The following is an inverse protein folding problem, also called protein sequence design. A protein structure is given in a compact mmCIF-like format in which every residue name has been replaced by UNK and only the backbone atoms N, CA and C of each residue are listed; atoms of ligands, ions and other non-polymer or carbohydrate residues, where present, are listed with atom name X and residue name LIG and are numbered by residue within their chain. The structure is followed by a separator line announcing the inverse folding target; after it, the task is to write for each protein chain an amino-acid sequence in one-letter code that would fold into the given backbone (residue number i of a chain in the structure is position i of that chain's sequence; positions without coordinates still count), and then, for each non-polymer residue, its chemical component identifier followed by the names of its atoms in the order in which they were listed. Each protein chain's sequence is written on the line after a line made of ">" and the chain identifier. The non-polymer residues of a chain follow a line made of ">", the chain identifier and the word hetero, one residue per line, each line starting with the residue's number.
data_IF_522624787191
#
_entry.id   IF_522624787191
#
_cell.length_a   1.000
_cell.length_b   1.000
_cell.length_c   1.000
_cell.angle_alpha   90.00
_cell.angle_beta   90.00
_cell.angle_gamma   90.00
#
_symmetry.space_group_name_H-M   'P 1'
#
loop_
_entity.id
_entity.type
_entity.pdbx_description
1 polymer ?
#
# COMPACT_ATOMS: atom_id res chain seq x y z
N UNK A 1 12.45 -63.97 -45.46
CA UNK A 1 13.05 -63.30 -44.22
C UNK A 1 12.37 -61.75 -44.60
N UNK A 2 11.51 -61.37 -45.56
CA UNK A 2 11.39 -60.08 -45.95
C UNK A 2 10.26 -59.07 -44.68
N UNK A 3 8.96 -60.53 -44.75
CA UNK A 3 8.22 -60.31 -43.86
C UNK A 3 7.70 -60.30 -42.16
N UNK A 4 8.97 -60.43 -42.04
CA UNK A 4 9.38 -60.10 -40.26
C UNK A 4 10.14 -58.96 -39.64
N UNK A 5 10.65 -58.11 -40.82
CA UNK A 5 11.12 -57.01 -40.32
C UNK A 5 10.44 -55.86 -40.64
N UNK A 6 9.15 -55.95 -41.34
CA UNK A 6 8.04 -54.93 -41.52
C UNK A 6 7.58 -54.82 -40.10
N UNK A 7 7.14 -55.95 -39.37
CA UNK A 7 6.56 -55.70 -38.67
C UNK A 7 7.10 -54.87 -36.91
N UNK A 8 8.37 -55.09 -37.11
CA UNK A 8 9.45 -54.68 -35.74
C UNK A 8 9.37 -53.27 -36.09
N UNK A 9 9.40 -52.69 -37.41
CA UNK A 9 9.13 -51.15 -37.30
C UNK A 9 8.15 -50.38 -37.31
N UNK A 10 6.28 -50.93 -36.90
CA UNK A 10 5.35 -50.64 -36.76
C UNK A 10 5.32 -50.60 -35.40
N UNK A 11 5.87 -51.20 -34.61
CA UNK A 11 5.63 -51.12 -32.93
C UNK A 11 6.57 -50.67 -32.31
N UNK A 12 7.57 -49.50 -32.62
CA UNK A 12 8.47 -48.81 -32.21
C UNK A 12 7.85 -47.25 -32.77
N UNK A 13 7.30 -46.83 -33.71
CA UNK A 13 6.58 -45.80 -33.95
C UNK A 13 5.25 -45.43 -32.98
N UNK A 14 4.90 -46.69 -32.74
CA UNK A 14 3.55 -46.14 -31.41
C UNK A 14 4.15 -45.56 -30.08
N UNK A 15 5.25 -45.97 -29.47
CA UNK A 15 5.60 -45.82 -28.24
C UNK A 15 6.29 -44.25 -28.25
N UNK A 16 6.66 -43.62 -29.13
CA UNK A 16 6.96 -41.90 -29.33
C UNK A 16 5.58 -41.39 -29.29
N UNK A 17 4.55 -41.54 -29.36
CA UNK A 17 3.45 -40.59 -29.21
C UNK A 17 2.85 -40.57 -28.68
N UNK A 18 2.83 -40.94 -26.97
CA UNK A 18 2.22 -40.69 -25.67
C UNK A 18 3.76 -39.77 -25.12
N UNK A 19 4.69 -39.03 -25.31
CA UNK A 19 5.11 -38.72 -24.57
C UNK A 19 5.24 -36.84 -24.88
N UNK A 20 4.38 -36.53 -25.67
CA UNK A 20 4.45 -34.94 -25.76
C UNK A 20 3.00 -34.53 -26.25
N UNK A 21 2.13 -34.79 -25.17
CA UNK A 21 0.96 -34.29 -24.47
C UNK A 21 0.57 -33.69 -22.91
N UNK A 22 1.83 -33.18 -22.08
CA UNK A 22 1.13 -32.59 -21.32
C UNK A 22 2.42 -31.51 -20.67
N UNK A 23 2.27 -30.72 -21.42
CA UNK A 23 3.24 -29.58 -21.47
C UNK A 23 1.90 -28.44 -21.20
N UNK A 24 1.37 -28.08 -20.21
CA UNK A 24 1.28 -26.55 -19.90
C UNK A 24 -0.38 -26.31 -20.34
N UNK A 25 -1.43 -27.07 -19.88
CA UNK A 25 -2.75 -26.93 -19.84
C UNK A 25 -3.27 -27.16 -18.33
N UNK A 26 -2.51 -26.66 -17.00
CA UNK A 26 -2.77 -26.77 -15.84
C UNK A 26 -3.68 -25.57 -15.36
N UNK A 27 -4.85 -25.28 -15.09
CA UNK A 27 -5.38 -24.36 -13.74
C UNK A 27 -4.34 -23.70 -13.52
N UNK A 28 -4.48 -22.03 -13.99
CA UNK A 28 -4.07 -20.89 -13.14
C UNK A 28 -4.42 -20.66 -12.20
N UNK A 29 -3.74 -20.16 -11.23
CA UNK A 29 -3.80 -19.01 -10.25
C UNK A 29 -4.02 -18.12 -10.56
N UNK A 30 -4.80 -17.73 -11.03
CA UNK A 30 -5.07 -15.88 -11.28
C UNK A 30 -5.24 -15.39 -10.44
N UNK A 31 -4.74 -14.00 -10.49
CA UNK A 31 -4.55 -12.96 -9.56
C UNK A 31 -4.54 -11.84 -10.16
N UNK A 32 -6.10 -10.95 -10.07
CA UNK A 32 -5.78 -9.83 -10.30
C UNK A 32 -4.83 -8.62 -9.42
N UNK A 33 -4.44 -7.37 -9.82
CA UNK A 33 -3.58 -6.44 -9.71
C UNK A 33 -4.45 -5.25 -10.28
N UNK A 34 -4.67 -4.12 -9.46
CA UNK A 34 -5.06 -2.87 -10.18
C UNK A 34 -4.43 -2.04 -9.32
N UNK A 35 -3.57 -1.33 -9.96
CA UNK A 35 -3.07 -0.07 -9.76
C UNK A 35 -2.87 0.82 -10.33
N UNK A 36 -2.55 2.14 -10.07
CA UNK A 36 -2.41 3.42 -10.49
C UNK A 36 -1.20 3.16 -11.16
N UNK A 37 -0.54 3.07 -12.67
CA UNK A 37 0.55 2.97 -13.44
C UNK A 37 0.27 4.32 -13.93
N UNK A 38 -1.14 5.36 -14.23
CA UNK A 38 -0.83 6.51 -14.93
C UNK A 38 -1.29 7.09 -13.91
N UNK A 39 -1.40 8.48 -14.06
CA UNK A 39 -2.26 9.79 -13.77
C UNK A 39 -1.10 10.07 -12.53
N UNK A 40 -1.72 11.09 -11.72
CA UNK A 40 -1.09 11.56 -10.43
C UNK A 40 0.01 10.88 -9.31
N UNK A 41 -0.40 9.46 -9.12
CA UNK A 41 0.21 8.88 -8.55
C UNK A 41 0.85 7.50 -9.69
N UNK A 42 1.41 7.68 -10.59
CA UNK A 42 1.56 6.51 -11.28
C UNK A 42 2.87 5.69 -10.68
N UNK A 43 3.50 6.63 -10.15
CA UNK A 43 4.90 6.03 -9.91
C UNK A 43 5.18 4.95 -8.57
N UNK A 44 3.15 5.38 -7.68
CA UNK A 44 2.70 4.21 -6.80
C UNK A 44 2.87 2.90 -7.19
N UNK A 45 1.95 2.62 -8.12
CA UNK A 45 1.18 1.66 -9.10
C UNK A 45 2.49 1.21 -9.95
N UNK A 46 3.48 1.90 -10.27
CA UNK A 46 4.75 0.96 -11.42
C UNK A 46 5.48 0.56 -10.42
N UNK A 47 5.52 1.08 -8.99
CA UNK A 47 6.81 0.31 -8.16
C UNK A 47 6.24 -0.74 -7.84
N UNK A 48 4.63 -0.70 -6.90
CA UNK A 48 4.19 -1.74 -6.70
C UNK A 48 3.76 -2.94 -7.54
N UNK A 49 3.49 -2.80 -8.56
CA UNK A 49 3.54 -3.90 -9.62
C UNK A 49 4.66 -4.34 -9.74
N UNK A 50 5.89 -3.93 -9.58
CA UNK A 50 6.89 -4.06 -9.72
C UNK A 50 7.28 -5.27 -8.67
N UNK A 51 7.43 -4.98 -7.21
CA UNK A 51 6.84 -5.81 -6.50
C UNK A 51 6.48 -7.24 -6.64
N UNK A 52 4.60 -6.81 -6.53
CA UNK A 52 3.86 -8.45 -6.89
C UNK A 52 5.04 -8.95 -7.57
N UNK A 53 5.40 -8.74 -9.73
CA UNK A 53 5.73 -9.19 -10.69
C UNK A 53 6.87 -10.03 -9.98
N UNK A 54 7.69 -9.35 -9.03
CA UNK A 54 9.25 -9.81 -8.51
C UNK A 54 8.79 -11.01 -7.82
N UNK A 55 7.95 -11.07 -6.99
CA UNK A 55 7.31 -12.21 -5.80
C UNK A 55 6.81 -13.20 -6.76
N UNK A 56 5.52 -13.15 -7.59
CA UNK A 56 5.37 -14.10 -8.55
C UNK A 56 5.82 -14.79 -9.76
N UNK A 57 7.11 -14.00 -9.88
CA UNK A 57 7.86 -15.05 -10.75
C UNK A 57 9.00 -15.77 -10.01
N UNK A 58 9.49 -15.38 -8.71
CA UNK A 58 9.98 -16.12 -8.07
C UNK A 58 8.96 -17.54 -7.65
N UNK A 59 7.39 -17.62 -7.21
CA UNK A 59 6.81 -18.74 -6.43
C UNK A 59 6.70 -19.45 -8.00
N UNK A 60 6.71 -18.62 -9.38
CA UNK A 60 6.65 -19.44 -10.50
C UNK A 60 7.82 -20.23 -11.15
N UNK A 61 8.91 -19.58 -10.36
CA UNK A 61 10.29 -20.16 -11.01
C UNK A 61 10.73 -21.84 -9.55
N UNK A 62 9.58 -21.77 -8.21
CA UNK A 62 10.08 -22.43 -7.75
C UNK A 62 8.41 -23.93 -7.93
N UNK A 63 8.08 -23.55 -9.06
CA UNK A 63 7.13 -24.70 -9.68
C UNK A 63 5.88 -24.33 -9.19
N UNK A 64 5.49 -22.75 -8.57
CA UNK A 64 4.35 -22.30 -8.96
C UNK A 64 3.46 -22.59 -7.00
N UNK A 65 1.83 -22.72 -7.24
CA UNK A 65 1.13 -22.89 -5.90
C UNK A 65 0.83 -24.48 -6.21
N UNK A 66 1.35 -24.94 -5.48
CA UNK A 66 0.50 -26.47 -5.95
C UNK A 66 0.94 -26.97 -7.05
N UNK A 67 1.75 -27.10 -7.83
CA UNK A 67 2.19 -27.03 -9.81
C UNK A 67 1.73 -25.96 -10.42
N UNK A 68 0.38 -25.34 -9.81
CA UNK A 68 -0.02 -24.18 -11.01
C UNK A 68 0.80 -22.96 -10.78
N UNK A 69 0.91 -22.17 -12.06
CA UNK A 69 1.64 -21.46 -12.30
C UNK A 69 0.85 -19.86 -11.93
N UNK A 70 1.36 -18.98 -10.88
CA UNK A 70 0.48 -17.37 -11.08
C UNK A 70 0.72 -16.93 -12.12
N UNK A 71 -0.79 -16.19 -12.83
CA UNK A 71 -0.78 -15.54 -13.71
C UNK A 71 -1.35 -14.36 -13.23
N UNK A 72 -0.84 -13.50 -13.29
CA UNK A 72 -1.27 -11.94 -12.93
C UNK A 72 -1.91 -10.98 -13.92
N UNK A 73 -2.93 -10.46 -13.81
CA UNK A 73 -4.43 -9.70 -14.46
C UNK A 73 -3.64 -8.60 -13.87
N UNK A 74 -2.79 -7.59 -14.77
CA UNK A 74 -2.75 -6.46 -14.21
C UNK A 74 -3.23 -5.37 -14.83
N UNK A 75 -4.31 -4.61 -14.15
CA UNK A 75 -4.96 -3.42 -15.07
C UNK A 75 -4.39 -1.82 -13.96
N UNK A 76 -4.59 -0.49 -14.85
CA UNK A 76 -3.88 0.64 -14.82
C UNK A 76 -5.38 1.26 -14.26
N UNK A 77 -5.86 1.58 -12.95
CA UNK A 77 -6.83 2.70 -13.09
C UNK A 77 -7.27 4.21 -12.61
N UNK A 78 -5.63 4.32 -13.50
CA UNK A 78 -5.02 5.80 -14.14
C UNK A 78 -5.37 6.74 -12.83
N UNK A 79 -5.38 6.07 -11.51
CA UNK A 79 -5.25 7.49 -10.35
C UNK A 79 -6.85 7.61 -10.08
N UNK A 80 -7.60 6.61 -10.92
CA UNK A 80 -9.71 7.36 -10.59
C UNK A 80 -10.18 6.19 -9.47
N UNK A 81 -10.86 6.25 -8.91
CA UNK A 81 -11.75 5.41 -8.01
C UNK A 81 -13.04 4.63 -8.47
N UNK A 82 -12.89 5.59 -9.71
CA UNK A 82 -14.57 4.82 -10.37
C UNK A 82 -13.68 3.88 -11.59
N UNK A 83 -12.65 4.05 -11.79
CA UNK A 83 -12.08 2.97 -13.14
C UNK A 83 -11.68 1.73 -11.72
N UNK A 84 -10.82 1.90 -10.58
CA UNK A 84 -11.10 0.89 -9.93
C UNK A 84 -11.28 0.07 -9.39
N UNK A 85 -12.97 0.72 -9.07
CA UNK A 85 -14.15 -0.32 -9.02
C UNK A 85 -14.82 -0.60 -10.77
N UNK A 86 -14.66 -0.53 -11.58
CA UNK A 86 -14.35 -0.54 -12.54
C UNK A 86 -13.91 -2.07 -12.97
N UNK A 87 -12.56 -1.65 -12.87
CA UNK A 87 -11.70 -2.93 -12.98
C UNK A 87 -12.06 -4.08 -12.12
N UNK A 88 -11.78 -3.62 -10.88
CA UNK A 88 -12.36 -5.29 -9.92
C UNK A 88 -13.60 -5.50 -10.23
N UNK A 89 -14.49 -4.61 -10.89
CA UNK A 89 -15.91 -5.56 -11.25
C UNK A 89 -15.49 -6.44 -12.54
N UNK A 90 -14.60 -6.21 -13.72
CA UNK A 90 -14.07 -7.14 -14.80
C UNK A 90 -13.35 -8.08 -13.97
N UNK A 91 -12.59 -8.08 -12.97
CA UNK A 91 -12.51 -9.66 -12.54
C UNK A 91 -12.50 -9.93 -11.88
N UNK A 92 -14.05 -9.80 -10.91
CA UNK A 92 -15.43 -11.07 -10.31
C UNK A 92 -15.93 -11.43 -11.13
N UNK A 93 -16.47 -10.47 -12.53
CA UNK A 93 -17.58 -10.88 -13.51
C UNK A 93 -16.93 -11.59 -14.79
N UNK A 94 -15.64 -11.09 -15.24
CA UNK A 94 -15.42 -11.89 -16.33
C UNK A 94 -13.70 -12.66 -16.40
N UNK A 95 -12.86 -12.56 -15.68
CA UNK A 95 -11.86 -12.77 -15.65
C UNK A 95 -11.43 -14.21 -14.47
N UNK A 96 -12.33 -14.26 -13.63
CA UNK A 96 -13.09 -15.17 -12.94
C UNK A 96 -11.63 -15.20 -11.58
N UNK A 97 -10.90 -14.43 -11.19
CA UNK A 97 -9.50 -14.06 -10.60
C UNK A 97 -10.02 -14.83 -9.12
N UNK A 98 -8.97 -15.37 -8.80
CA UNK A 98 -9.63 -16.37 -7.00
C UNK A 98 -8.93 -15.27 -6.18
N UNK A 99 -8.05 -14.33 -6.23
CA UNK A 99 -7.51 -13.18 -5.36
C UNK A 99 -7.44 -12.18 -6.07
N UNK A 100 -7.38 -10.95 -5.41
CA UNK A 100 -7.01 -9.63 -5.63
C UNK A 100 -6.16 -8.95 -5.09
N UNK A 101 -4.78 -8.37 -5.64
CA UNK A 101 -3.85 -7.22 -4.86
C UNK A 101 -4.11 -6.08 -5.66
N UNK A 102 -4.53 -4.96 -4.71
CA UNK A 102 -4.01 -3.17 -5.07
C UNK A 102 -5.59 -2.83 -3.64
N UNK A 103 -5.44 -1.65 -4.07
CA UNK A 103 -4.61 -0.80 -4.91
C UNK A 103 -3.58 0.27 -3.30
N UNK A 104 -2.94 0.92 -3.65
CA UNK A 104 -2.45 1.87 -2.95
C UNK A 104 -3.19 2.56 -2.39
N UNK A 105 -3.56 3.28 -2.86
CA UNK A 105 -4.52 4.57 -2.11
C UNK A 105 -5.85 4.11 -1.67
N UNK A 106 -6.15 4.70 -0.76
CA UNK A 106 -7.22 4.39 0.06
C UNK A 106 -8.71 4.66 -0.60
N UNK A 107 -8.93 5.65 -0.91
CA UNK A 107 -9.95 6.09 -2.24
C UNK A 107 -10.47 4.91 -2.93
N UNK A 108 -9.25 4.49 -4.02
CA UNK A 108 -9.44 3.55 -4.93
C UNK A 108 -9.82 2.68 -4.03
N UNK A 109 -9.17 1.69 -3.44
CA UNK A 109 -9.57 0.57 -2.31
C UNK A 109 -10.68 0.42 -1.63
N UNK A 110 -11.35 1.67 -1.32
CA UNK A 110 -12.53 1.90 -0.64
C UNK A 110 -13.43 1.96 -1.44
N UNK A 111 -13.31 2.23 -3.05
CA UNK A 111 -14.30 2.14 -3.97
C UNK A 111 -14.51 0.75 -4.48
N UNK A 112 -13.24 -0.04 -4.93
CA UNK A 112 -13.37 -0.94 -5.09
C UNK A 112 -13.71 -2.44 -4.16
N UNK A 113 -13.39 -1.80 -3.00
CA UNK A 113 -13.66 -3.22 -1.68
C UNK A 113 -14.92 -3.96 -1.21
N UNK A 114 -16.27 -3.09 -1.72
CA UNK A 114 -17.63 -3.27 -1.81
C UNK A 114 -17.49 -4.58 -2.50
N UNK A 115 -17.22 -4.53 -3.91
CA UNK A 115 -17.00 -5.45 -5.22
C UNK A 115 -16.10 -6.72 -4.61
N UNK A 116 -14.93 -6.16 -4.49
CA UNK A 116 -14.27 -7.59 -4.29
C UNK A 116 -15.47 -8.91 -3.08
N UNK A 117 -15.99 -7.87 -1.97
CA UNK A 117 -16.65 -8.08 -1.03
C UNK A 117 -18.12 -8.75 -1.64
N UNK A 118 -18.57 -8.65 -2.01
CA UNK A 118 -19.67 -9.26 -2.38
C UNK A 118 -19.51 -10.26 -3.36
N UNK A 119 -18.54 -10.23 -4.10
CA UNK A 119 -18.25 -11.75 -5.04
C UNK A 119 -17.61 -12.73 -4.38
N UNK A 120 -17.19 -12.55 -3.00
CA UNK A 120 -16.57 -13.35 -1.97
C UNK A 120 -15.14 -13.68 -2.18
N UNK A 121 -14.36 -12.99 -2.87
CA UNK A 121 -13.42 -12.70 -3.68
C UNK A 121 -11.95 -11.57 -2.85
N UNK A 122 -11.13 -12.71 -1.84
CA UNK A 122 -10.22 -12.41 -1.17
C UNK A 122 -9.53 -11.09 -1.89
N UNK A 123 -9.64 -9.40 -1.37
CA UNK A 123 -8.52 -8.24 -1.63
C UNK A 123 -7.67 -8.01 -0.60
N UNK A 124 -6.26 -8.18 -0.79
CA UNK A 124 -5.34 -7.77 -0.09
C UNK A 124 -4.28 -6.07 -0.70
N UNK A 125 -4.86 -5.24 0.41
CA UNK A 125 -4.08 -4.10 -0.19
C UNK A 125 -2.63 -4.24 0.09
N UNK A 126 -1.69 -3.75 -0.13
CA UNK A 126 -0.48 -3.80 0.20
C UNK A 126 -0.21 -2.24 1.15
N UNK A 127 -0.86 -0.88 1.00
CA UNK A 127 -0.28 -0.17 1.04
C UNK A 127 -1.35 0.97 1.56
N UNK A 128 -2.76 0.57 1.23
CA UNK A 128 -4.07 2.01 1.69
C UNK A 128 -4.33 1.61 3.36
N UNK A 129 -4.01 2.96 3.73
CA UNK A 129 -3.41 2.53 5.55
C UNK A 129 -5.31 3.60 6.31
N UNK A 130 -6.14 3.85 5.48
CA UNK A 130 -7.48 4.16 6.05
C UNK A 130 -7.93 2.70 6.61
N UNK A 131 -8.42 3.45 7.61
CA UNK A 131 -9.05 1.88 8.16
C UNK A 131 -10.87 1.68 7.70
N UNK A 132 -11.16 2.83 6.63
CA UNK A 132 -12.68 2.08 5.91
C UNK A 132 -12.23 1.35 4.66
N UNK A 133 -10.93 0.50 3.99
CA UNK A 133 -11.35 0.09 3.51
C UNK A 133 -11.33 -1.38 4.10
N UNK A 134 -10.87 -2.17 5.34
CA UNK A 134 -11.12 -3.36 5.81
C UNK A 134 -12.38 -3.52 6.34
N UNK A 135 -12.98 -2.04 6.99
CA UNK A 135 -14.14 -2.35 7.12
C UNK A 135 -15.63 -2.77 6.29
N UNK A 136 -15.10 -2.48 4.95
CA UNK A 136 -15.77 -2.85 3.58
C UNK A 136 -15.98 -4.39 3.67
N UNK A 137 -15.88 -5.19 4.34
CA UNK A 137 -15.92 -6.71 4.90
C UNK A 137 -14.98 -7.64 5.16
N UNK A 138 -15.67 -8.61 5.02
CA UNK A 138 -14.34 -9.94 5.79
C UNK A 138 -13.77 -10.37 4.85
N UNK A 139 -13.81 -10.01 3.52
CA UNK A 139 -12.59 -10.44 2.21
C UNK A 139 -12.01 -9.67 2.32
N UNK A 140 -11.47 -8.34 2.54
CA UNK A 140 -10.94 -7.43 2.73
C UNK A 140 -9.41 -6.83 3.57
N UNK A 141 -8.52 -7.55 3.18
CA UNK A 141 -7.41 -7.01 4.21
C UNK A 141 -6.32 -5.98 3.92
N UNK A 142 -5.21 -6.16 4.60
CA UNK A 142 -4.43 -5.21 4.19
C UNK A 142 -2.99 -5.46 4.98
N UNK A 143 -2.20 -5.66 4.14
CA UNK A 143 -0.57 -6.30 4.64
C UNK A 143 0.31 -4.52 5.62
N UNK A 144 -0.16 -3.43 5.44
CA UNK A 144 0.23 -1.89 5.78
C UNK A 144 -0.10 -1.85 7.55
N UNK A 145 0.51 -0.79 8.03
CA UNK A 145 -0.16 -0.52 9.34
C UNK A 145 -1.39 0.67 8.92
N UNK A 146 -2.21 1.23 9.87
CA UNK A 146 -3.32 2.11 9.74
C UNK A 146 -3.09 3.62 10.09
N UNK A 147 -3.70 4.30 9.54
CA UNK A 147 -4.06 6.08 9.42
C UNK A 147 -4.00 6.11 11.35
N UNK A 148 -4.39 5.51 11.70
CA UNK A 148 -4.69 6.02 13.52
C UNK A 148 -3.16 5.68 13.77
N UNK A 149 -2.81 5.00 14.12
CA UNK A 149 -1.29 4.72 14.43
C UNK A 149 -0.32 5.74 13.56
N UNK A 150 -0.31 5.89 12.40
CA UNK A 150 0.46 6.94 11.47
C UNK A 150 0.36 8.05 11.85
N UNK A 151 -0.76 8.51 11.78
CA UNK A 151 -1.05 9.74 12.48
C UNK A 151 -0.61 10.19 13.73
N UNK A 152 -0.51 9.75 14.72
CA UNK A 152 -0.37 9.37 16.25
C UNK A 152 1.26 9.32 16.11
N UNK A 153 2.21 8.67 15.45
CA UNK A 153 3.40 8.75 15.45
C UNK A 153 3.52 10.19 14.51
N UNK A 154 3.17 10.58 13.58
CA UNK A 154 3.40 11.84 13.23
C UNK A 154 3.20 13.00 13.97
N UNK A 155 2.90 13.29 14.90
CA UNK A 155 1.80 14.04 15.74
C UNK A 155 2.79 14.24 16.87
N UNK A 156 3.30 12.90 17.77
CA UNK A 156 3.82 12.82 18.85
C UNK A 156 5.87 13.12 18.02
N UNK A 157 5.74 12.28 16.86
CA UNK A 157 7.02 13.63 16.77
C UNK A 157 7.45 14.62 16.37
N UNK A 158 6.23 15.50 15.74
CA UNK A 158 6.42 16.64 15.34
C UNK A 158 6.36 17.39 16.95
N UNK A 159 5.49 17.07 18.16
CA UNK A 159 5.11 17.46 19.56
C UNK A 159 6.83 17.03 20.44
N UNK A 160 7.06 16.07 20.03
CA UNK A 160 7.96 15.76 21.34
C UNK A 160 9.87 15.58 20.28
N UNK A 161 9.95 15.69 19.21
CA UNK A 161 11.01 15.52 18.80
C UNK A 161 11.50 16.48 17.81
N UNK A 162 10.36 17.27 17.44
CA UNK A 162 10.74 18.75 17.31
C UNK A 162 10.37 19.92 18.11
N UNK A 163 9.81 19.29 18.96
CA UNK A 163 9.33 20.35 20.24
C UNK A 163 8.28 21.38 19.79
N UNK A 164 7.24 21.09 18.67
CA UNK A 164 6.35 21.77 18.00
C UNK A 164 5.10 22.07 18.92
N UNK A 165 5.28 23.63 19.27
CA UNK A 165 3.68 23.97 20.10
C UNK A 165 2.90 24.33 19.27
N UNK A 166 3.10 24.86 17.54
CA UNK A 166 2.43 25.47 16.85
C UNK A 166 2.24 24.80 15.44
N UNK A 167 0.87 23.99 14.95
CA UNK A 167 0.91 23.67 14.10
C UNK A 167 0.44 23.94 12.93
N UNK A 168 0.50 23.61 11.70
CA UNK A 168 -0.53 24.02 10.35
C UNK A 168 -0.75 22.92 9.55
N UNK A 169 -1.52 22.79 8.99
CA UNK A 169 -1.91 21.08 8.15
C UNK A 169 -2.61 21.64 6.68
N UNK A 170 -2.13 21.13 5.71
CA UNK A 170 -2.61 21.48 4.05
C UNK A 170 -3.18 19.86 4.06
N UNK A 171 -4.59 19.43 3.06
CA UNK A 171 -5.24 18.90 3.20
C UNK A 171 -6.13 18.43 2.05
N UNK A 172 -5.45 17.21 1.27
CA UNK A 172 -6.48 17.22 0.16
C UNK A 172 -7.92 16.38 0.83
N UNK A 173 -8.60 17.41 0.17
CA UNK A 173 -10.45 17.12 0.21
C UNK A 173 -10.78 15.81 -0.60
N UNK A 174 -10.52 15.49 -2.06
CA UNK A 174 -10.81 14.56 -2.19
C UNK A 174 -10.04 13.14 -1.98
N UNK A 175 -9.57 13.32 -1.29
CA UNK A 175 -8.74 11.97 -0.71
C UNK A 175 -8.83 11.50 0.75
N UNK A 176 -9.52 9.73 0.64
CA UNK A 176 -9.91 9.80 1.95
C UNK A 176 -8.57 9.61 3.11
N UNK A 177 -7.47 9.04 2.80
CA UNK A 177 -6.15 9.11 2.96
C UNK A 177 -6.18 10.66 3.97
N UNK A 178 -5.82 11.53 2.98
CA UNK A 178 -5.55 12.70 3.59
C UNK A 178 -6.58 12.94 4.78
N UNK A 179 -8.16 13.31 4.38
CA UNK A 179 -9.75 13.70 5.54
C UNK A 179 -8.71 12.78 6.55
N UNK A 180 -8.68 11.48 6.32
CA UNK A 180 -8.46 10.30 7.07
C UNK A 180 -7.11 10.97 8.50
N UNK A 181 -6.36 11.15 7.65
CA UNK A 181 -4.77 11.74 8.95
C UNK A 181 -5.05 13.09 9.85
N UNK A 182 -6.12 13.85 8.74
CA UNK A 182 -6.27 15.12 9.19
C UNK A 182 -6.71 14.93 10.81
N UNK A 183 -7.62 14.18 10.71
CA UNK A 183 -8.68 14.25 11.90
C UNK A 183 -7.39 13.45 13.51
N UNK A 184 -6.68 12.27 12.81
CA UNK A 184 -6.02 11.89 14.07
C UNK A 184 -4.73 12.70 14.31
N UNK A 185 -4.19 12.95 13.21
CA UNK A 185 -2.94 14.17 13.57
C UNK A 185 -3.46 15.56 14.56
N UNK A 186 -4.26 16.09 13.97
CA UNK A 186 -4.87 17.06 14.50
C UNK A 186 -5.40 16.65 16.37
N UNK A 187 -5.95 15.79 16.33
CA UNK A 187 -6.59 15.50 18.03
C UNK A 187 -5.18 14.92 18.23
N UNK A 188 -4.40 14.42 18.20
CA UNK A 188 -3.35 13.87 18.80
C UNK A 188 -2.27 14.88 19.34
N UNK A 189 -2.20 16.27 18.52
CA UNK A 189 -1.38 17.01 17.91
C UNK A 189 -1.86 17.96 19.39
N UNK A 190 -3.35 18.52 19.61
CA UNK A 190 -3.93 19.55 20.74
C UNK A 190 -4.40 18.25 21.35
N UNK A 191 -4.23 17.05 21.95
CA UNK A 191 -4.05 16.57 23.20
C UNK A 191 -2.58 16.34 23.37
N UNK A 192 -1.49 16.52 23.03
CA UNK A 192 -0.33 16.72 23.62
C UNK A 192 0.02 17.79 24.17
N UNK A 193 -1.05 18.79 23.61
CA UNK A 193 -1.10 19.87 24.16
C UNK A 193 -0.50 21.59 23.07
N UNK A 194 -0.46 20.60 22.02
CA UNK A 194 -0.18 21.49 20.80
C UNK A 194 -1.60 22.23 20.12
N UNK A 195 -0.95 23.27 19.53
CA UNK A 195 -2.20 24.62 18.88
C UNK A 195 -2.05 24.03 17.47
N UNK A 196 -3.37 23.92 16.76
CA UNK A 196 -3.36 23.86 15.39
C UNK A 196 -3.89 25.21 14.99
N UNK A 197 -2.86 26.11 14.41
CA UNK A 197 -3.02 27.41 14.20
C UNK A 197 -3.91 27.65 12.72
N UNK A 198 -3.74 26.54 11.74
CA UNK A 198 -4.43 26.99 10.78
C UNK A 198 -4.90 25.45 10.26
N UNK A 199 -5.93 25.27 8.74
CA UNK A 199 -5.87 24.06 8.59
C UNK A 199 -6.60 25.17 6.75
N UNK A 200 -5.90 24.52 5.55
CA UNK A 200 -6.03 24.77 4.65
C UNK A 200 -6.25 23.60 3.84
N UNK A 201 -7.14 23.76 2.84
CA UNK A 201 -7.67 22.29 1.65
C UNK A 201 -7.44 22.66 0.33
N UNK A 202 -6.99 21.54 -0.40
CA UNK A 202 -6.76 21.36 -1.80
C UNK A 202 -7.20 20.17 -2.57
N UNK A 203 -6.66 20.30 -3.61
CA UNK A 203 -7.89 18.62 -4.54
C UNK A 203 -6.22 18.43 -5.09
N UNK A 204 -5.95 16.54 -4.95
CA UNK A 204 -5.20 16.07 -6.05
C UNK A 204 -4.81 16.68 -7.32
N UNK A 205 -3.58 17.05 -7.97
CA UNK A 205 -3.46 17.47 -8.74
C UNK A 205 -3.44 18.95 -8.96
N UNK A 206 -3.96 19.95 -7.95
CA UNK A 206 -3.47 21.20 -7.94
C UNK A 206 -2.46 21.86 -7.99
N UNK A 207 -2.27 22.94 -8.80
CA UNK A 207 -0.83 23.22 -8.81
C UNK A 207 -0.46 24.47 -8.26
N UNK A 208 -0.97 24.97 -7.90
CA UNK A 208 -1.18 26.43 -7.21
C UNK A 208 -1.89 26.51 -5.85
N UNK A 209 -0.77 26.33 -4.98
CA UNK A 209 -1.00 26.55 -3.12
C UNK A 209 -0.54 27.83 -2.81
N UNK A 210 -0.75 29.08 -3.38
CA UNK A 210 0.01 29.97 -3.44
C UNK A 210 -0.79 30.77 -1.95
N UNK A 211 -2.23 30.51 -2.31
CA UNK A 211 -3.38 31.58 -1.35
C UNK A 211 -3.06 30.64 0.03
N UNK A 212 -3.40 29.75 -0.06
CA UNK A 212 -3.28 28.53 0.83
C UNK A 212 -2.10 28.44 2.13
N UNK A 213 -0.86 28.62 1.20
CA UNK A 213 0.29 28.81 2.15
C UNK A 213 0.68 30.36 2.65
N UNK A 214 -0.17 31.30 1.42
CA UNK A 214 0.34 32.71 2.15
C UNK A 214 -0.11 32.57 3.29
N UNK A 215 -2.02 32.30 3.63
CA UNK A 215 -2.16 32.27 4.96
C UNK A 215 -2.27 31.37 6.03
N UNK A 216 -1.32 30.32 5.57
CA UNK A 216 -0.47 29.64 6.77
C UNK A 216 0.50 30.24 6.98
N UNK A 217 1.07 30.67 6.31
CA UNK A 217 2.71 31.85 6.89
C UNK A 217 1.96 33.20 7.67
N UNK A 218 0.90 33.43 7.97
CA UNK A 218 0.83 34.43 8.50
C UNK A 218 -0.09 34.22 10.10
N UNK A 219 -0.42 32.60 10.22
CA UNK A 219 -0.64 31.91 11.50
C UNK A 219 0.93 31.54 12.22
N UNK A 220 2.42 32.05 12.09
CA UNK A 220 3.38 31.44 12.25
C UNK A 220 3.19 30.11 12.55
N UNK A 221 2.93 29.07 12.46
CA UNK A 221 3.27 27.67 12.47
C UNK A 221 4.65 27.54 12.62
N UNK A 222 4.89 25.99 13.37
CA UNK A 222 6.20 25.90 13.76
C UNK A 222 6.64 24.76 12.96
N UNK A 223 5.58 24.00 12.41
CA UNK A 223 5.70 22.73 11.72
C UNK A 223 3.96 23.13 10.84
N UNK A 224 4.26 22.72 9.67
CA UNK A 224 2.89 22.33 8.42
C UNK A 224 3.13 20.66 8.63
N UNK A 225 1.95 20.20 8.86
CA UNK A 225 1.42 18.84 8.52
C UNK A 225 1.03 19.00 7.00
N UNK A 226 1.43 18.08 6.39
CA UNK A 226 0.82 17.58 4.77
C UNK A 226 0.79 16.33 4.23
N UNK A 227 -0.26 15.61 5.35
CA UNK A 227 -0.50 14.13 4.78
C UNK A 227 -1.74 14.11 3.18
N UNK A 228 -0.29 14.19 1.82
CA UNK A 228 -0.84 13.79 0.72
C UNK A 228 0.37 13.06 -0.21
N UNK A 229 -0.13 12.80 -1.35
CA UNK A 229 0.66 11.97 -2.10
C UNK A 229 2.06 12.59 -2.63
N UNK A 230 2.96 12.29 -3.01
CA UNK A 230 4.55 12.72 -3.42
C UNK A 230 4.14 13.94 -4.16
N UNK A 231 3.05 13.70 -5.39
CA UNK A 231 3.31 14.58 -6.79
C UNK A 231 3.12 16.21 -6.02
N UNK A 232 1.46 16.64 -5.55
CA UNK A 232 1.47 17.47 -4.81
C UNK A 232 2.34 17.81 -3.48
N UNK A 233 3.17 16.90 -2.59
CA UNK A 233 3.98 17.54 -1.35
C UNK A 233 5.16 18.10 -1.99
N UNK A 234 5.23 18.13 -3.27
CA UNK A 234 6.69 18.39 -3.79
C UNK A 234 6.54 19.76 -4.40
N UNK A 235 5.27 20.09 -5.22
CA UNK A 235 5.15 21.31 -5.42
C UNK A 235 4.55 22.15 -3.75
N UNK A 236 4.05 21.62 -3.19
CA UNK A 236 3.87 22.04 -1.47
C UNK A 236 5.07 22.34 -1.26
N UNK A 237 6.31 21.54 -1.33
CA UNK A 237 7.26 21.94 -0.76
C UNK A 237 7.76 23.49 -1.14
N UNK A 238 8.39 23.01 -2.78
CA UNK A 238 8.95 24.25 -3.46
C UNK A 238 8.46 25.48 -3.14
N UNK A 239 6.56 25.91 -3.41
CA UNK A 239 6.27 26.83 -3.41
C UNK A 239 5.97 27.47 -1.74
N UNK A 240 6.07 26.41 -0.66
CA UNK A 240 6.36 26.71 0.65
C UNK A 240 7.59 27.69 0.92
N UNK A 241 8.87 26.99 0.51
CA UNK A 241 9.81 27.95 0.40
C UNK A 241 10.02 29.06 -0.51
N UNK A 242 9.35 29.01 -1.38
CA UNK A 242 9.46 30.69 -2.58
C UNK A 242 9.03 31.65 -1.62
N UNK A 243 7.93 31.26 -0.90
CA UNK A 243 7.05 32.04 0.14
C UNK A 243 7.71 32.24 1.65
N UNK A 244 8.93 31.48 1.66
CA UNK A 244 10.02 32.21 2.78
C UNK A 244 9.09 31.24 3.83
N UNK A 245 8.27 30.61 3.52
CA UNK A 245 8.20 29.16 4.70
C UNK A 245 9.67 28.13 4.91
N UNK A 246 9.79 28.69 6.17
CA UNK A 246 10.92 27.54 6.65
C UNK A 246 11.43 26.46 8.10
N UNK A 247 9.87 26.44 7.89
CA UNK A 247 9.56 25.35 9.17
C UNK A 247 9.58 23.97 8.59
N UNK A 248 9.86 23.02 9.13
CA UNK A 248 9.30 21.43 8.76
C UNK A 248 8.22 20.98 8.33
N UNK A 249 8.23 20.63 7.01
CA UNK A 249 6.84 19.93 6.73
C UNK A 249 7.17 18.10 7.17
N UNK A 250 5.78 17.64 7.90
CA UNK A 250 5.85 16.56 8.09
C UNK A 250 4.50 15.68 7.45
N UNK A 251 4.80 14.35 7.45
CA UNK A 251 3.62 13.67 6.46
C UNK A 251 3.80 12.34 6.45
N UNK A 252 3.00 11.65 5.66
CA UNK A 252 2.61 10.07 5.73
C UNK A 252 3.68 9.36 4.54
N UNK A 253 3.37 8.55 4.87
CA UNK A 253 4.10 7.21 3.53
C UNK A 253 3.67 7.40 2.57
N UNK A 254 2.82 8.28 2.15
CA UNK A 254 1.83 8.72 0.88
C UNK A 254 3.43 9.64 0.13
N UNK A 255 4.55 10.07 1.22
CA UNK A 255 5.80 10.81 0.49
C UNK A 255 6.39 10.17 -0.18
N UNK A 256 6.65 8.74 -0.01
CA UNK A 256 7.32 8.27 -0.56
C UNK A 256 7.57 7.47 -1.81
N UNK A 257 8.29 7.85 -2.74
CA UNK A 257 8.25 8.31 -3.71
C UNK A 257 9.97 8.55 -4.70
N UNK A 258 10.58 8.06 -5.25
CA UNK A 258 11.58 8.69 -5.90
C UNK A 258 11.16 9.96 -6.79
N UNK A 259 10.02 10.15 -7.29
CA UNK A 259 9.23 11.60 -7.56
C UNK A 259 9.75 12.32 -6.74
N UNK A 260 9.24 12.27 -5.62
CA UNK A 260 8.61 13.64 -4.74
C UNK A 260 10.46 14.57 -4.70
N UNK A 261 11.83 13.92 -4.45
CA UNK A 261 12.67 14.88 -4.18
C UNK A 261 13.01 15.49 -5.86
N UNK A 262 12.84 14.53 -6.81
CA UNK A 262 12.69 15.30 -8.33
C UNK A 262 11.75 16.92 -8.28
N UNK A 263 10.53 16.33 -7.99
CA UNK A 263 9.39 17.47 -7.71
C UNK A 263 9.97 18.96 -6.63
N UNK A 264 10.12 18.22 -5.78
CA UNK A 264 10.49 19.24 -4.69
C UNK A 264 11.55 19.65 -4.17
N UNK A 265 12.57 19.21 -4.81
CA UNK A 265 14.15 19.12 -4.90
C UNK A 265 14.80 19.48 -3.23
N UNK A 266 15.57 20.32 -2.84
CA UNK A 266 16.05 21.57 -2.06
C UNK A 266 15.31 21.69 -0.41
N UNK A 267 13.79 21.99 -1.65
CA UNK A 267 12.73 22.30 -0.21
C UNK A 267 12.10 21.32 0.64
N UNK A 268 12.65 20.04 -0.13
CA UNK A 268 12.26 18.99 1.05
C UNK A 268 13.39 18.99 2.12
N UNK A 269 14.14 19.11 1.72
CA UNK A 269 15.49 18.91 2.98
C UNK A 269 15.04 19.37 4.44
N UNK A 270 15.52 18.47 5.45
CA UNK A 270 14.80 18.74 7.07
C UNK A 270 13.28 18.45 7.11
N UNK A 271 12.69 17.69 6.05
CA UNK A 271 11.19 17.70 5.99
C UNK A 271 11.10 16.16 6.46
N UNK A 272 10.15 15.76 7.01
CA UNK A 272 9.87 13.71 7.61
C UNK A 272 8.95 13.47 7.28
N UNK A 273 8.61 12.47 7.09
CA UNK A 273 7.65 11.29 6.92
C UNK A 273 7.85 10.42 7.65
N UNK A 274 6.53 9.35 7.78
CA UNK A 274 6.62 8.57 8.68
C UNK A 274 6.75 7.01 6.93
N UNK A 275 7.04 6.00 7.58
CA UNK A 275 7.19 5.34 6.29
C UNK A 275 7.13 3.68 7.43
N UNK A 276 7.21 2.46 5.86
CA UNK A 276 7.25 0.69 6.85
C UNK A 276 7.96 0.36 7.00
N UNK A 277 9.04 1.04 6.32
CA UNK A 277 10.75 0.32 6.27
C UNK A 277 11.42 1.50 5.56
N UNK A 278 12.87 1.11 5.70
CA UNK A 278 13.94 1.63 4.64
C UNK A 278 14.75 1.13 3.89
N UNK A 279 15.03 0.90 2.98
CA UNK A 279 16.15 0.36 1.98
C UNK A 279 17.40 0.47 2.22
N UNK A 280 17.68 1.07 3.78
CA UNK A 280 19.36 1.05 4.15
C UNK A 280 19.00 0.21 5.25
N UNK A 281 18.37 -0.23 5.47
CA UNK A 281 18.04 -1.26 7.21
C UNK A 281 19.12 -2.47 6.24
N UNK A 282 19.93 -3.02 7.76
CA UNK A 282 21.05 -3.99 7.51
C UNK A 282 20.77 -5.31 7.76
N UNK A 283 19.36 -5.40 7.85
CA UNK A 283 18.65 -7.10 7.87
C UNK A 283 18.86 -7.59 6.52
N UNK A 284 19.25 -8.74 6.62
CA UNK A 284 20.11 -9.32 5.44
C UNK A 284 18.71 -9.64 4.78
N UNK A 285 17.82 -9.86 5.01
CA UNK A 285 16.31 -10.07 4.18
C UNK A 285 16.00 -8.62 3.52
N UNK A 286 15.78 -7.32 3.83
CA UNK A 286 15.73 -6.15 3.30
C UNK A 286 17.09 -6.04 2.40
N UNK A 287 18.53 -6.68 2.31
CA UNK A 287 19.35 -6.22 1.63
C UNK A 287 19.17 -6.90 0.53
N UNK A 288 18.82 -8.17 0.52
CA UNK A 288 18.75 -8.85 0.18
C UNK A 288 17.44 -8.91 -1.33
N UNK A 289 16.39 -8.46 -0.63
CA UNK A 289 15.11 -7.62 -1.59
C UNK A 289 15.46 -6.80 -2.38
N UNK A 290 16.49 -5.25 -1.87
CA UNK A 290 16.95 -4.11 -2.38
C UNK A 290 17.70 -4.33 -3.67
N UNK A 291 18.68 -5.63 -3.38
CA UNK A 291 19.62 -6.05 -4.35
C UNK A 291 19.17 -6.67 -5.65
N UNK A 292 18.56 -7.51 -5.70
CA UNK A 292 17.21 -8.09 -6.21
C UNK A 292 16.43 -7.30 -6.85
N UNK A 293 15.79 -6.47 -6.49
CA UNK A 293 14.50 -5.63 -6.92
C UNK A 293 15.81 -4.08 -7.94
N UNK A 294 17.07 -4.17 -7.62
CA UNK A 294 17.67 -3.34 -8.29
C UNK A 294 18.26 -3.33 -9.11
N UNK A 295 18.79 -4.86 -8.92
CA UNK A 295 19.30 -6.04 -10.52
C UNK A 295 18.34 -5.91 -11.70
N UNK A 296 17.18 -5.91 -11.44
CA UNK A 296 15.73 -6.06 -12.23
C UNK A 296 15.16 -5.17 -12.87
N UNK A 297 14.83 -4.00 -11.82
CA UNK A 297 14.61 -2.39 -12.38
C UNK A 297 15.49 -1.33 -12.41
N UNK A 298 16.84 -1.27 -11.83
CA UNK A 298 18.09 -1.06 -12.09
C UNK A 298 17.37 0.89 -10.83
N UNK A 299 16.27 0.53 -9.81
CA UNK A 299 16.56 1.75 -8.90
C UNK A 299 16.33 1.06 -7.58
N UNK A 300 16.36 1.47 -6.36
CA UNK A 300 16.09 1.23 -5.27
C UNK A 300 15.32 0.93 -5.30
N UNK A 301 14.52 0.16 -4.51
CA UNK A 301 12.79 -0.24 -4.25
C UNK A 301 12.51 1.21 -3.04
N UNK A 302 11.36 1.65 -3.61
CA UNK A 302 10.67 2.56 -2.29
C UNK A 302 9.61 1.40 -1.44
N UNK A 303 9.04 2.01 -0.41
CA UNK A 303 8.47 1.42 0.39
C UNK A 303 7.41 0.75 -0.16
N UNK A 304 6.67 1.04 -0.87
CA UNK A 304 5.38 0.58 -1.71
C UNK A 304 6.08 -0.60 -3.17
N UNK A 305 6.68 -0.55 -3.67
CA UNK A 305 7.75 -1.97 -3.61
C UNK A 305 7.71 -2.89 -2.38
N UNK A 306 7.84 -2.89 -1.66
CA UNK A 306 8.29 -3.96 -0.65
C UNK A 306 7.75 -4.34 0.12
N UNK A 307 5.99 -3.17 0.59
CA UNK A 307 5.17 -3.87 0.59
C UNK A 307 4.11 -4.32 -0.16
N UNK A 308 4.12 -4.30 -1.37
CA UNK A 308 3.30 -5.20 -2.33
C UNK A 308 3.83 -5.89 -2.68
N UNK A 309 5.26 -6.43 -2.76
CA UNK A 309 6.08 -7.48 -2.57
C UNK A 309 5.50 -8.49 -1.17
N UNK A 310 5.65 -8.26 -0.03
CA UNK A 310 4.99 -8.67 1.01
C UNK A 310 3.68 -9.24 0.92
N UNK A 311 2.90 -8.46 0.42
CA UNK A 311 1.61 -8.67 0.61
C UNK A 311 0.84 -10.04 -0.93
N UNK A 312 1.83 -9.78 -1.97
CA UNK A 312 1.81 -10.67 -3.07
C UNK A 312 2.53 -12.13 -2.57
N UNK A 313 3.76 -12.40 -1.47
CA UNK A 313 3.72 -13.44 -0.79
C UNK A 313 3.01 -13.64 0.12
N UNK A 314 2.17 -13.14 0.97
CA UNK A 314 1.43 -13.44 1.37
C UNK A 314 -0.07 -14.01 1.15
N UNK A 315 -0.16 -13.15 -0.27
CA UNK A 315 -1.17 -14.24 -0.96
C UNK A 315 -1.32 -15.30 -1.62
N UNK A 316 0.01 -14.99 -2.17
CA UNK A 316 0.74 -16.84 -2.47
C UNK A 316 1.02 -17.68 -1.51
N UNK A 317 1.41 -17.28 -0.37
CA UNK A 317 1.45 -18.69 0.97
C UNK A 317 -0.50 -18.90 1.08
N UNK A 318 -0.79 -17.97 1.28
CA UNK A 318 -2.52 -18.02 1.99
C UNK A 318 -3.06 -18.89 0.97
N UNK A 319 -3.13 -18.73 -0.69
CA UNK A 319 -3.49 -19.67 -1.47
C UNK A 319 -2.90 -21.01 -1.47
N UNK A 320 -1.23 -20.87 -1.27
CA UNK A 320 -1.01 -22.39 -0.96
C UNK A 320 -1.47 -23.26 0.35
N UNK A 321 -1.69 -22.73 1.33
CA UNK A 321 -2.30 -22.71 2.64
C UNK A 321 -3.87 -23.39 2.06
N UNK A 322 -5.08 -23.16 1.55
CA UNK A 322 -6.10 -23.10 1.10
C UNK A 322 -6.23 -24.02 1.16
N UNK A 323 -7.63 -24.57 1.25
CA UNK A 323 -7.75 -25.87 1.23
C UNK A 323 -8.71 -26.33 -0.77
N UNK A 324 -8.56 -25.37 -1.43
CA UNK A 324 -9.29 -24.59 -2.58
C UNK A 324 -9.12 -23.58 -3.00
N UNK A 325 -9.52 -23.17 -4.44
CA UNK A 325 -9.02 -21.72 -4.49
C UNK A 325 -10.03 -21.30 -4.57
N UNK A 326 -11.19 -21.62 -3.56
CA UNK A 326 -12.42 -20.89 -3.29
C UNK A 326 -12.61 -19.53 -2.46
N UNK A 327 -12.76 -18.67 -2.82
CA UNK A 327 -12.26 -16.92 -2.40
C UNK A 327 -12.62 -17.58 -0.72
N UNK A 328 -13.84 -18.44 -0.41
CA UNK A 328 -14.01 -18.30 1.15
C UNK A 328 -12.82 -19.24 1.63
N UNK A 329 -12.00 -20.25 1.16
CA UNK A 329 -10.88 -20.90 1.13
C UNK A 329 -9.83 -20.20 1.89
N UNK A 330 -9.34 -18.98 0.08
CA UNK A 330 -8.83 -17.90 0.75
C UNK A 330 -8.25 -17.24 1.62
N UNK A 331 -9.63 -16.79 1.95
CA UNK A 331 -10.10 -15.84 2.96
C UNK A 331 -9.90 -16.47 4.39
N UNK A 332 -10.46 -17.56 4.77
CA UNK A 332 -9.98 -18.25 5.83
C UNK A 332 -8.08 -18.38 6.01
N UNK A 333 -7.51 -18.84 5.39
CA UNK A 333 -5.82 -19.17 5.27
C UNK A 333 -5.68 -17.73 4.99
N UNK A 334 -5.94 -16.55 4.61
CA UNK A 334 -5.13 -15.70 4.75
C UNK A 334 -5.43 -15.02 6.29
N UNK A 335 -7.13 -15.21 6.41
CA UNK A 335 -7.28 -14.86 8.17
C UNK A 335 -6.33 -15.51 9.14
N UNK A 336 -5.76 -16.71 8.95
CA UNK A 336 -5.15 -16.96 10.02
C UNK A 336 -3.57 -16.70 9.62
N UNK A 337 -3.14 -16.07 9.25
CA UNK A 337 -1.50 -15.78 8.67
C UNK A 337 -1.27 -15.09 9.70
N UNK A 338 0.10 -15.49 10.52
CA UNK A 338 0.72 -14.87 11.63
C UNK A 338 2.16 -15.27 11.73
N UNK A 339 2.70 -14.13 11.90
CA UNK A 339 4.16 -14.11 12.45
C UNK A 339 4.56 -14.31 10.77
N UNK A 340 3.95 -13.99 9.60
CA UNK A 340 4.63 -14.23 8.13
C UNK A 340 5.89 -13.36 7.75
N UNK A 341 7.29 -13.97 7.69
CA UNK A 341 8.34 -13.16 7.63
C UNK A 341 8.39 -12.51 6.21
N UNK A 342 7.80 -10.91 6.55
CA UNK A 342 7.87 -10.01 5.31
C UNK A 342 9.51 -9.61 5.14
N UNK A 343 9.49 -8.27 4.13
CA UNK A 343 10.40 -7.42 4.33
C UNK A 343 10.41 -6.54 4.83
N UNK A 344 9.32 -5.88 5.24
CA UNK A 344 8.67 -4.93 5.90
C UNK A 344 8.58 -4.97 7.32
N UNK A 345 8.94 -5.90 8.11
CA UNK A 345 8.65 -6.69 9.07
C UNK A 345 7.56 -8.23 9.27
N UNK A 346 7.34 -8.56 10.49
CA UNK A 346 6.54 -9.88 10.25
C UNK A 346 5.16 -9.33 10.33
N UNK A 347 4.18 -9.95 9.62
CA UNK A 347 2.90 -9.64 9.31
C UNK A 347 1.90 -10.87 10.65
N UNK A 348 1.29 -10.43 11.11
CA UNK A 348 0.07 -10.53 11.58
C UNK A 348 -1.25 -10.18 11.72
N UNK A 349 -2.10 -10.69 10.92
CA UNK A 349 -3.28 -9.75 10.53
C UNK A 349 -4.36 -10.24 12.05
N UNK A 350 -4.94 -9.36 12.69
CA UNK A 350 -5.66 -9.11 13.36
C UNK A 350 -7.18 -9.40 13.13
N UNK A 351 -7.82 -8.97 14.39
CA UNK A 351 -9.44 -9.66 14.19
C UNK A 351 -9.85 -8.43 13.14
N UNK A 352 -9.75 -7.53 12.82
CA UNK A 352 -10.43 -6.62 11.89
C UNK A 352 -9.02 -6.35 10.62
N UNK A 353 -8.42 -7.60 10.34
CA UNK A 353 -7.68 -7.56 9.05
C UNK A 353 -6.81 -7.15 8.63
N UNK A 354 -6.34 -6.11 9.80
CA UNK A 354 -5.19 -5.28 9.60
C UNK A 354 -3.86 -5.81 10.20
N UNK A 355 -2.97 -5.50 9.22
CA UNK A 355 -1.74 -5.79 9.64
C UNK A 355 -1.36 -5.11 11.14
N UNK A 356 -0.50 -5.68 11.88
CA UNK A 356 0.48 -4.52 13.12
C UNK A 356 1.85 -4.53 13.18
N UNK A 357 2.35 -3.65 12.38
CA UNK A 357 3.92 -3.14 12.03
C UNK A 357 4.23 -2.10 12.67
N UNK A 358 5.43 -2.01 12.85
CA UNK A 358 6.51 -0.75 13.22
C UNK A 358 6.42 0.37 12.09
N UNK A 359 6.34 1.72 12.72
CA UNK A 359 6.78 3.06 12.01
C UNK A 359 8.01 3.22 12.22
N UNK A 360 8.61 3.57 11.06
CA UNK A 360 9.75 4.28 10.57
C UNK A 360 9.47 5.90 10.46
N UNK A 361 10.19 6.78 11.25
CA UNK A 361 9.84 8.24 10.74
C UNK A 361 11.29 8.62 9.78
N UNK A 362 11.41 8.69 8.78
CA UNK A 362 12.20 9.08 7.35
C UNK A 362 12.98 10.64 7.96
N UNK A 363 13.96 11.13 7.66
CA UNK A 363 14.31 12.44 7.39
C UNK A 363 14.73 12.40 5.89
N UNK A 364 14.58 13.73 4.99
CA UNK A 364 14.97 14.14 3.64
C UNK A 364 16.25 14.77 3.87
N UNK A 365 17.07 14.31 3.68
CA UNK A 365 18.40 14.94 4.02
C UNK A 365 19.06 15.38 2.33
N UNK A 366 20.07 16.95 2.30
CA UNK A 366 20.43 17.14 1.31
C UNK A 366 20.88 15.85 0.16
N UNK A 367 20.13 16.76 -0.97
CA UNK A 367 20.76 15.36 -2.20
C UNK A 367 19.64 14.37 -2.20
N UNK A 368 18.29 14.68 -1.70
CA UNK A 368 17.76 13.56 -1.81
C UNK A 368 17.70 11.90 -0.86
N UNK A 369 18.61 12.30 -0.26
CA UNK A 369 19.14 10.79 0.36
C UNK A 369 17.71 10.48 2.00
N UNK A 370 17.59 9.86 1.95
CA UNK A 370 16.67 9.56 2.85
C UNK A 370 17.89 8.50 4.49
N UNK A 371 17.41 9.29 5.60
CA UNK A 371 17.82 8.78 6.90
C UNK A 371 16.76 8.19 8.15
N UNK A 372 16.38 7.17 8.45
CA UNK A 372 15.79 6.70 9.51
C UNK A 372 16.15 7.54 10.79
N UNK A 373 14.98 8.44 11.14
CA UNK A 373 15.34 9.81 12.06
C UNK A 373 15.05 8.76 13.44
N UNK A 374 13.76 7.99 12.99
CA UNK A 374 13.50 7.05 14.71
C UNK A 374 12.55 5.93 14.59
N UNK A 375 12.22 4.69 15.16
CA UNK A 375 11.97 3.79 15.27
C UNK A 375 10.71 4.14 16.04
N UNK A 376 8.96 4.28 15.71
CA UNK A 376 7.99 4.52 16.34
C UNK A 376 7.49 3.30 17.01
N UNK A 377 7.76 2.43 18.29
CA UNK A 377 6.87 1.43 18.67
C UNK A 377 5.54 1.75 18.79
N UNK A 378 4.50 1.09 18.26
CA UNK A 378 3.05 1.16 18.21
C UNK A 378 2.14 0.62 19.45
N UNK A 379 2.83 0.29 20.52
CA UNK A 379 1.84 -0.65 21.54
C UNK A 379 1.07 0.43 22.33
N UNK A 380 1.09 1.51 22.62
CA UNK A 380 0.42 2.34 22.68
C UNK A 380 -0.80 3.35 22.25
N UNK A 381 -0.65 3.05 20.51
CA UNK A 381 -1.09 3.66 19.89
C UNK A 381 -2.90 2.75 19.73
N UNK A 382 -2.26 1.41 19.20
CA UNK A 382 -2.99 0.47 18.65
C UNK A 382 -4.20 0.28 19.77
N UNK A 383 -3.94 -0.14 21.24
CA UNK A 383 -4.68 0.19 22.30
C UNK A 383 -6.35 0.99 21.98
N UNK A 384 -5.65 2.62 21.44
CA UNK A 384 -6.81 3.57 20.90
C UNK A 384 -7.36 3.32 19.81
N UNK A 385 -6.65 3.10 18.69
CA UNK A 385 -7.76 2.58 17.57
C UNK A 385 -8.75 1.29 17.19
N UNK A 386 -8.80 0.19 18.63
CA UNK A 386 -9.26 -0.94 18.63
C UNK A 386 -10.75 -0.85 19.36
N UNK A 387 -10.69 0.45 20.18
CA UNK A 387 -12.17 0.62 20.10
C UNK A 387 -13.40 0.72 19.40
N UNK A 388 -14.25 -0.29 19.52
CA UNK A 388 -15.53 -0.04 18.57
C UNK A 388 -16.48 1.35 18.50
N UNK A 389 -16.55 1.38 17.40
CA UNK A 389 -17.60 2.62 16.97
C UNK A 389 -18.77 2.73 18.05
N UNK A 390 -19.11 3.49 18.93
CA UNK A 390 -20.18 3.15 20.02
C UNK A 390 -21.40 2.99 19.17
N UNK A 391 -22.12 2.42 18.82
CA UNK A 391 -23.79 2.10 18.52
C UNK A 391 -24.23 2.89 18.24
N UNK A 392 -24.52 3.53 17.38
CA UNK A 392 -25.31 4.79 16.45
C UNK A 392 -26.72 4.24 16.99
N UNK A 393 -26.95 5.28 17.94
CA UNK A 393 -28.36 5.45 18.79
C UNK A 393 -29.30 5.46 17.99
N UNK A 394 -30.10 4.79 17.44
CA UNK A 394 -31.46 4.21 16.69
C UNK A 394 -32.36 5.76 16.99
N UNK A 395 -32.59 6.96 16.21
CA UNK A 395 -33.53 7.67 16.27
C UNK A 395 -34.49 7.45 16.99
N UNK A 396 -35.28 7.56 18.07
CA UNK A 396 -36.67 6.53 18.57
C UNK A 396 -37.40 7.76 17.34
N UNK A 397 -38.31 6.78 17.06
CA UNK A 397 -39.69 7.65 16.27
C UNK A 397 -40.65 8.46 16.77
N UNK A 398 -40.55 9.78 16.19
CA UNK A 398 -41.36 10.68 17.26
C UNK A 398 -42.64 10.36 16.91
N UNK A 399 -43.67 9.78 18.49
CA UNK A 399 -45.24 9.79 18.27
C UNK A 399 -45.78 10.83 18.36
N UNK A 400 -46.40 11.07 17.29
CA UNK A 400 -47.46 11.94 16.99
C UNK A 400 -48.55 12.09 18.27
#
# INVERSE_FOLDING_TARGET
>A
MIRILLSLLTLTSLLLSFACNNIGGGDKVRVGVFMSMTGSTANFGISSTNGIKMAADEVNAAGGINGKQIELLVQDDRSDASEAATIVTKFVTQDQVHAILGEVASSRSIAAAPIAQNAKIPMLTPSSTNPEVTRKGNFIFRSCFIDPVQGAAIAQFAARTLGAKRAAIMVDRKNDYSTGLEKVISATFTKMGGQMVGTQSYQEGDQDFNAQLTDLKGKNPEVIFVPGYYNDVGLIAKQARDKGITVPLVGGDGWDSAQLYAIGGTALNGSFFTNHYSPYDTDPKVQKFVNDYKARYGTIPDALAATAYDAAKIMFDAIKRATSLDGTAIRDALAATKDYPGVTGNVTFNENRDAVKPIVMIEIKPGGTYSVRERVNVEGAALAATAPAAPATAASPATK
#
